data_IF_813154757564
#
_entry.id   IF_813154757564
#
_cell.length_a   1.000
_cell.length_b   1.000
_cell.length_c   1.000
_cell.angle_alpha   90.00
_cell.angle_beta   90.00
_cell.angle_gamma   90.00
#
_symmetry.space_group_name_H-M   'P 1'
#
loop_
_entity.id
_entity.type
_entity.pdbx_description
1 polymer ?
#
# COMPACT_ATOMS: atom_id res chain seq x y z
N UNK A 1 1.18 18.63 0.88
CA UNK A 1 2.69 18.92 2.01
C UNK A 1 3.41 20.28 1.83
N UNK A 2 4.25 20.76 0.81
CA UNK A 2 4.99 21.50 0.50
C UNK A 2 3.86 23.39 0.97
N UNK A 3 2.68 23.08 1.11
CA UNK A 3 2.11 24.00 1.39
C UNK A 3 2.34 24.10 3.04
N UNK A 4 1.65 23.02 3.64
CA UNK A 4 1.79 22.60 5.42
C UNK A 4 2.98 22.66 5.63
N UNK A 5 4.20 22.14 5.22
CA UNK A 5 5.46 22.71 5.75
C UNK A 5 6.01 23.70 5.43
N UNK A 6 5.69 24.83 4.05
CA UNK A 6 6.32 26.07 4.34
C UNK A 6 5.81 27.06 5.73
N UNK A 7 4.55 26.05 6.18
CA UNK A 7 3.46 27.08 7.69
C UNK A 7 3.72 25.93 8.76
N UNK A 8 4.98 25.38 8.44
CA UNK A 8 5.30 24.27 9.96
C UNK A 8 3.91 23.96 10.33
N UNK A 9 2.89 23.45 9.58
CA UNK A 9 1.56 22.62 9.93
C UNK A 9 1.97 21.26 9.84
N UNK A 10 1.67 20.04 10.97
CA UNK A 10 2.07 19.01 10.83
C UNK A 10 0.89 18.31 9.99
N UNK A 11 1.31 16.85 9.22
CA UNK A 11 0.73 16.08 8.48
C UNK A 11 0.40 14.66 9.13
N UNK A 12 -1.07 14.45 8.94
CA UNK A 12 -1.48 12.97 8.94
C UNK A 12 -1.58 12.54 7.79
N UNK A 13 -1.00 11.07 8.04
CA UNK A 13 -1.35 10.90 6.46
C UNK A 13 -2.63 9.23 7.38
N UNK A 14 -3.84 9.28 6.24
CA UNK A 14 -4.85 8.48 6.36
C UNK A 14 -4.94 7.40 5.62
N UNK A 15 -4.21 6.09 5.61
CA UNK A 15 -4.18 5.43 4.35
C UNK A 15 -4.68 4.37 4.40
N UNK A 16 -5.47 4.52 3.11
CA UNK A 16 -6.50 2.75 2.39
C UNK A 16 -6.50 3.01 1.03
N UNK A 17 -4.77 2.22 0.96
CA UNK A 17 -4.49 2.46 -0.31
C UNK A 17 -3.93 1.05 -1.03
N UNK A 18 -4.97 0.57 -2.00
CA UNK A 18 -4.47 -1.14 -2.79
C UNK A 18 -3.37 -1.02 -3.16
N UNK A 19 -2.48 0.09 -3.52
CA UNK A 19 -1.61 0.37 -4.98
C UNK A 19 -1.80 1.54 -6.09
N UNK A 20 -0.57 1.80 -6.75
CA UNK A 20 -0.43 2.85 -7.81
C UNK A 20 -2.11 2.14 -8.79
N UNK A 21 -2.64 2.93 -9.69
CA UNK A 21 -3.35 2.63 -10.83
C UNK A 21 -2.29 1.95 -11.76
N UNK A 22 -2.90 1.02 -12.89
CA UNK A 22 -2.04 0.31 -13.66
C UNK A 22 -2.73 0.65 -14.76
N UNK A 23 -2.20 0.76 -16.08
CA UNK A 23 -2.46 1.22 -17.55
C UNK A 23 -2.39 2.39 -18.27
N UNK A 24 -2.62 1.50 -19.70
CA UNK A 24 -1.71 2.01 -20.24
C UNK A 24 -2.37 3.99 -21.10
N UNK A 25 -3.55 4.29 -20.27
CA UNK A 25 -4.37 6.01 -19.81
C UNK A 25 -3.09 6.44 -18.88
N UNK A 26 -3.26 5.92 -17.56
CA UNK A 26 -2.07 6.34 -16.95
C UNK A 26 -0.65 6.59 -16.77
N UNK A 27 -0.02 5.99 -17.88
CA UNK A 27 1.04 5.20 -18.48
C UNK A 27 0.96 7.33 -19.17
N UNK A 28 0.55 7.02 -20.23
CA UNK A 28 0.15 8.50 -21.23
C UNK A 28 0.21 9.75 -20.13
N UNK A 29 -0.42 9.55 -18.96
CA UNK A 29 -0.63 10.83 -18.44
C UNK A 29 0.74 10.99 -17.47
N UNK A 30 1.70 9.96 -17.36
CA UNK A 30 2.98 9.97 -16.41
C UNK A 30 2.38 10.05 -15.26
N UNK A 31 1.83 9.03 -14.82
CA UNK A 31 1.13 9.04 -13.06
C UNK A 31 2.13 8.39 -12.40
N UNK A 32 3.02 8.16 -12.86
CA UNK A 32 4.29 7.58 -12.17
C UNK A 32 5.49 8.82 -11.80
N UNK A 33 5.52 9.55 -12.90
CA UNK A 33 6.44 10.88 -12.60
C UNK A 33 6.01 11.65 -11.75
N UNK A 34 4.38 12.09 -11.76
CA UNK A 34 3.88 12.66 -10.49
C UNK A 34 3.91 11.90 -9.17
N UNK A 35 3.88 10.34 -9.15
CA UNK A 35 3.92 9.84 -7.86
C UNK A 35 5.47 10.02 -7.45
N UNK A 36 6.76 9.96 -8.23
CA UNK A 36 7.45 10.36 -7.74
C UNK A 36 8.19 11.50 -7.46
N UNK A 37 7.30 12.80 -7.40
CA UNK A 37 7.75 14.10 -7.13
C UNK A 37 7.18 14.14 -5.77
N UNK A 38 5.43 13.74 -5.58
CA UNK A 38 5.17 13.56 -4.17
C UNK A 38 5.33 12.79 -3.47
N UNK A 39 6.28 11.56 -3.82
CA UNK A 39 7.31 10.68 -2.71
C UNK A 39 8.92 11.86 -2.73
N UNK A 40 9.01 12.21 -3.88
CA UNK A 40 10.84 13.26 -3.25
C UNK A 40 9.78 14.80 -2.48
N UNK A 41 9.23 15.03 -2.44
CA UNK A 41 8.43 16.35 -1.93
C UNK A 41 8.46 15.41 -0.42
N UNK A 42 7.83 14.44 -0.14
CA UNK A 42 7.38 13.79 1.34
C UNK A 42 8.96 13.82 1.76
N UNK A 43 9.89 12.88 1.03
CA UNK A 43 11.51 13.25 1.71
C UNK A 43 12.09 14.58 2.04
N UNK A 44 11.59 15.64 1.47
CA UNK A 44 12.14 16.85 2.05
C UNK A 44 11.44 17.40 3.16
N UNK A 45 9.85 17.02 3.44
CA UNK A 45 9.52 17.31 4.38
C UNK A 45 10.24 17.73 5.87
N UNK A 46 9.92 18.85 6.18
CA UNK A 46 11.01 19.18 7.60
C UNK A 46 10.01 19.37 8.84
N UNK A 47 8.29 19.28 8.67
CA UNK A 47 7.34 19.58 9.47
C UNK A 47 7.03 17.84 10.05
N UNK A 48 6.79 17.77 11.14
CA UNK A 48 6.57 16.28 11.73
C UNK A 48 5.49 15.90 10.90
N UNK A 49 5.16 14.71 10.81
CA UNK A 49 4.06 13.49 9.99
C UNK A 49 4.17 12.45 10.98
N UNK A 50 2.72 12.20 11.03
CA UNK A 50 1.94 10.87 11.21
C UNK A 50 1.17 10.07 10.83
N UNK A 51 1.41 8.74 10.51
CA UNK A 51 0.30 8.21 9.19
C UNK A 51 0.10 6.79 10.43
N UNK A 52 -1.41 6.59 10.07
CA UNK A 52 -2.42 5.60 10.32
C UNK A 52 -2.69 4.93 8.84
N UNK A 53 -2.59 3.90 9.00
CA UNK A 53 -3.47 2.85 8.33
C UNK A 53 -4.51 2.36 8.94
N UNK A 54 -5.72 2.32 7.79
CA UNK A 54 -6.71 2.49 8.76
C UNK A 54 -7.45 1.24 7.83
N UNK A 55 -7.10 1.21 6.43
CA UNK A 55 -7.68 -0.41 6.29
C UNK A 55 -6.69 -1.12 5.02
N UNK A 56 -6.25 -0.57 3.82
CA UNK A 56 -5.15 -1.22 3.06
C UNK A 56 -3.81 -0.11 2.74
N UNK A 57 -2.68 -0.91 2.90
CA UNK A 57 -1.61 -0.59 2.83
C UNK A 57 -0.91 -1.11 2.06
N UNK A 58 -0.91 -1.20 1.01
CA UNK A 58 0.23 -2.35 -0.25
C UNK A 58 1.20 -1.97 -1.41
N UNK A 59 2.14 -2.19 -1.53
CA UNK A 59 3.15 -2.23 -2.53
C UNK A 59 3.70 -0.47 -2.09
N UNK A 60 4.18 -0.39 -3.57
CA UNK A 60 4.30 1.39 -3.74
C UNK A 60 3.60 2.16 -2.92
N UNK A 61 2.43 2.66 -2.52
CA UNK A 61 1.32 3.24 -2.47
C UNK A 61 1.64 3.51 -1.15
N UNK A 62 2.44 1.59 -0.01
CA UNK A 62 2.19 2.47 1.33
C UNK A 62 3.68 3.16 2.24
N UNK A 63 4.93 3.39 0.95
CA UNK A 63 5.69 4.59 1.55
C UNK A 63 5.39 5.70 0.71
N UNK A 64 4.68 5.90 -0.47
CA UNK A 64 4.13 6.59 -0.92
C UNK A 64 3.21 7.78 -0.05
N UNK A 65 2.54 7.02 0.38
CA UNK A 65 1.75 7.59 1.91
C UNK A 65 2.14 7.86 2.95
N UNK A 66 3.56 7.76 3.12
CA UNK A 66 4.51 8.22 4.27
C UNK A 66 4.40 6.99 5.23
N UNK A 67 4.38 5.62 5.02
CA UNK A 67 4.35 4.23 5.46
C UNK A 67 6.41 4.67 5.92
N UNK A 68 6.30 3.02 6.19
CA UNK A 68 7.98 2.71 7.07
C UNK A 68 8.67 3.09 5.69
N UNK A 69 10.27 3.85 6.53
CA UNK A 69 11.18 4.29 5.63
C UNK A 69 11.40 5.47 5.39
N UNK A 70 10.53 6.64 5.09
CA UNK A 70 10.26 8.00 4.76
C UNK A 70 10.29 9.03 5.70
N UNK A 71 10.60 8.74 7.13
CA UNK A 71 10.55 9.39 8.13
C UNK A 71 9.63 10.27 8.74
N UNK A 72 8.80 9.22 8.90
CA UNK A 72 7.25 9.48 9.45
C UNK A 72 7.88 9.26 11.01
N UNK A 73 7.51 10.46 12.03
CA UNK A 73 7.51 10.68 13.35
C UNK A 73 6.74 9.27 14.40
N UNK A 74 5.38 8.75 13.59
CA UNK A 74 5.23 7.63 14.04
C UNK A 74 3.88 6.85 12.83
N UNK A 75 3.85 5.73 13.14
CA UNK A 75 3.33 5.14 12.09
C UNK A 75 2.53 3.97 12.57
N UNK A 76 1.32 3.91 12.62
CA UNK A 76 0.14 3.73 13.68
C UNK A 76 -1.05 2.76 12.47
N UNK A 77 -1.55 1.66 13.08
CA UNK A 77 -2.40 0.83 12.20
C UNK A 77 -3.25 0.52 12.94
N UNK A 78 -4.78 0.36 12.42
CA UNK A 78 -5.90 -0.37 13.04
C UNK A 78 -5.54 -2.19 12.86
N UNK A 79 -6.41 -2.19 14.17
CA UNK A 79 -6.35 -4.60 14.27
C UNK A 79 -6.92 -4.88 12.58
N UNK A 80 -7.60 -4.41 11.97
CA UNK A 80 -8.15 -4.65 10.88
C UNK A 80 -7.51 -4.41 9.34
N UNK A 81 -6.33 -3.73 9.68
CA UNK A 81 -5.55 -3.34 8.37
C UNK A 81 -4.60 -4.65 7.82
N UNK A 82 -4.85 -4.18 6.30
CA UNK A 82 -3.67 -5.34 5.79
C UNK A 82 -2.94 -4.34 5.01
N UNK A 83 -1.89 -4.89 5.41
CA UNK A 83 -0.46 -4.44 5.07
C UNK A 83 0.24 -5.42 4.10
N UNK A 84 1.32 -5.31 3.41
CA UNK A 84 1.88 -5.67 2.69
C UNK A 84 2.69 -6.04 1.02
N UNK A 85 3.13 -6.32 0.30
CA UNK A 85 3.84 -6.37 -0.57
C UNK A 85 2.79 -6.25 -2.01
N UNK A 86 1.63 -6.44 -2.07
CA UNK A 86 0.42 -6.88 -2.94
C UNK A 86 -0.47 -7.42 -2.58
N UNK A 87 -1.84 -6.40 -3.16
CA UNK A 87 -3.46 -6.84 -2.56
C UNK A 87 -3.32 -8.20 -2.82
N UNK A 88 -3.86 -8.95 -1.86
CA UNK A 88 -3.77 -10.86 -2.55
C UNK A 88 -5.23 -10.91 -3.51
N UNK A 89 -6.11 -10.03 -3.63
CA UNK A 89 -6.83 -10.72 -5.01
C UNK A 89 -5.76 -10.32 -6.60
N UNK A 90 -5.25 -9.28 -6.47
CA UNK A 90 -3.89 -8.80 -7.13
C UNK A 90 -2.89 -9.95 -7.54
N UNK A 91 -2.78 -10.15 -6.48
CA UNK A 91 -1.07 -10.38 -6.32
C UNK A 91 -1.71 -12.22 -6.93
N UNK A 92 -2.71 -12.83 -6.75
CA UNK A 92 -3.30 -13.91 -7.12
C UNK A 92 -3.66 -13.87 -8.49
N UNK A 93 -3.98 -13.08 -9.16
CA UNK A 93 -3.92 -13.04 -10.31
C UNK A 93 -2.56 -12.66 -11.48
N UNK A 94 -1.95 -11.51 -10.79
CA UNK A 94 -0.50 -11.58 -11.53
C UNK A 94 0.16 -12.65 -11.55
N UNK A 95 0.24 -13.45 -9.94
CA UNK A 95 1.21 -14.53 -10.27
C UNK A 95 0.74 -16.22 -10.60
N UNK A 96 -0.42 -16.18 -10.64
CA UNK A 96 -1.16 -17.72 -10.96
C UNK A 96 -2.23 -17.57 -12.40
N UNK A 97 -2.42 -16.46 -12.74
CA UNK A 97 -3.16 -16.04 -13.99
C UNK A 97 -3.10 -17.70 -15.05
N UNK A 98 -2.04 -18.07 -15.68
CA UNK A 98 -1.90 -19.27 -16.47
C UNK A 98 -2.09 -20.36 -15.61
N UNK A 99 -2.25 -20.80 -14.47
CA UNK A 99 -3.00 -21.60 -13.69
C UNK A 99 -4.15 -21.87 -14.04
N UNK A 100 -4.56 -20.54 -13.18
CA UNK A 100 -6.40 -20.54 -13.00
C UNK A 100 -6.99 -20.83 -14.99
N UNK A 101 -6.16 -20.03 -15.59
CA UNK A 101 -6.62 -20.43 -17.09
C UNK A 101 -6.90 -21.75 -17.78
N UNK A 102 -6.09 -22.69 -16.84
CA UNK A 102 -6.33 -24.25 -17.63
C UNK A 102 -7.12 -24.90 -16.93
N UNK A 103 -8.12 -24.21 -15.75
CA UNK A 103 -9.09 -24.63 -15.18
C UNK A 103 -10.71 -24.36 -15.68
N UNK A 104 -11.74 -24.95 -15.26
CA UNK A 104 -13.50 -24.73 -15.33
C UNK A 104 -13.09 -23.15 -14.84
N UNK A 105 -14.05 -22.53 -15.68
CA UNK A 105 -14.78 -21.19 -14.83
C UNK A 105 -14.38 -21.46 -13.51
N UNK A 106 -15.71 -22.71 -12.97
CA UNK A 106 -15.89 -23.02 -11.53
C UNK A 106 -15.02 -23.26 -10.50
N UNK A 107 -13.90 -24.78 -10.70
CA UNK A 107 -12.51 -24.35 -10.26
C UNK A 107 -12.13 -23.15 -10.57
N UNK A 108 -11.76 -22.47 -11.29
CA UNK A 108 -10.63 -21.68 -11.14
C UNK A 108 -11.27 -20.30 -10.30
N UNK A 109 -12.85 -20.04 -10.07
CA UNK A 109 -12.86 -19.37 -8.68
C UNK A 109 -13.31 -19.62 -7.39
N UNK A 110 -12.97 -20.69 -7.23
CA UNK A 110 -12.84 -21.84 -6.02
C UNK A 110 -11.61 -21.75 -5.58
N UNK A 111 -10.53 -21.69 -6.36
CA UNK A 111 -8.79 -21.96 -6.27
C UNK A 111 -8.09 -20.67 -5.98
N UNK A 112 -8.81 -19.54 -6.77
CA UNK A 112 -8.52 -18.09 -6.72
C UNK A 112 -8.58 -17.97 -5.38
N UNK A 113 -10.57 -18.17 -4.69
CA UNK A 113 -11.01 -17.60 -3.14
C UNK A 113 -9.87 -18.50 -2.78
N UNK A 114 -9.43 -19.65 -2.53
CA UNK A 114 -8.90 -20.37 -1.69
C UNK A 114 -7.63 -19.32 -1.58
N UNK A 115 -6.55 -19.25 -2.60
CA UNK A 115 -5.03 -18.70 -2.76
C UNK A 115 -5.09 -17.56 -2.15
N UNK A 116 -6.87 -16.46 -2.02
CA UNK A 116 -6.66 -15.32 -1.84
C UNK A 116 -6.75 -15.20 -0.38
N UNK A 117 -7.41 -15.90 0.26
CA UNK A 117 -7.57 -16.32 1.25
C UNK A 117 -6.35 -16.78 2.00
N UNK A 118 -5.54 -17.70 1.51
CA UNK A 118 -4.40 -18.07 2.12
C UNK A 118 -3.49 -17.02 2.16
N UNK A 119 -3.26 -15.87 1.02
CA UNK A 119 -2.29 -14.85 1.19
C UNK A 119 -2.78 -13.76 2.07
N UNK A 120 -3.91 -13.78 2.19
CA UNK A 120 -4.53 -12.81 2.81
C UNK A 120 -4.20 -12.76 4.68
N UNK A 121 -4.09 -14.15 4.93
CA UNK A 121 -2.74 -14.05 6.23
C UNK A 121 -2.37 -13.62 6.48
N UNK A 122 -1.30 -13.58 5.20
CA UNK A 122 0.49 -13.10 5.36
C UNK A 122 0.06 -11.35 5.18
N UNK A 123 -1.12 -10.89 5.22
CA UNK A 123 -1.08 -8.96 5.45
C UNK A 123 -1.46 -8.81 6.40
N UNK A 124 -1.41 -9.53 7.52
CA UNK A 124 -1.70 -8.99 9.30
C UNK A 124 -0.84 -7.71 9.46
N UNK A 125 -1.54 -6.69 10.39
CA UNK A 125 -0.76 -5.50 10.44
C UNK A 125 -0.06 -6.03 11.62
N UNK A 126 -0.26 -7.51 12.27
CA UNK A 126 0.69 -7.51 13.78
C UNK A 126 1.97 -8.05 13.41
N UNK A 127 2.50 -8.72 12.10
CA UNK A 127 3.53 -8.92 11.37
C UNK A 127 4.20 -7.84 10.93
N UNK A 128 2.91 -7.08 10.51
CA UNK A 128 3.61 -5.72 9.81
C UNK A 128 4.62 -5.15 11.14
N UNK A 129 3.72 -5.10 12.07
CA UNK A 129 4.09 -4.40 13.42
C UNK A 129 5.51 -4.62 13.92
N UNK A 130 6.15 -5.95 13.99
CA UNK A 130 7.58 -6.35 14.64
C UNK A 130 8.57 -5.99 13.64
N UNK A 131 8.19 -5.94 11.85
CA UNK A 131 9.14 -5.42 10.75
C UNK A 131 9.41 -4.29 10.47
N UNK A 132 8.19 -3.38 10.48
CA UNK A 132 8.11 -2.40 9.92
C UNK A 132 8.02 -0.69 10.89
N UNK A 133 8.73 -0.88 12.25
CA UNK A 133 8.64 -0.10 13.06
C UNK A 133 6.87 0.81 13.56
N UNK A 134 6.15 0.08 13.05
CA UNK A 134 4.76 0.26 13.32
C UNK A 134 4.65 0.36 15.51
N UNK A 135 4.26 1.67 15.24
CA UNK A 135 4.21 1.77 17.23
C UNK A 135 2.80 1.16 17.61
N UNK A 136 2.55 0.98 18.31
CA UNK A 136 1.37 0.35 19.23
C UNK A 136 0.51 0.77 19.66
#
# INVERSE_FOLDING_TARGET
MCLCDAFNLPVIFLMDVPGFMVGKAVEHDRILSLAIRFVEALGNMSTPTLTVTLRKGFGLAFPAMNGSGLGSSGLYSWPGAEIGFMDPDVGVNVAYASRLDQLSPQEAEAERTRMVSEISLATSPYEAAGTLELTK
#
